data_IF_659633570637
#
_entry.id   IF_659633570637
#
_cell.length_a   1.000
_cell.length_b   1.000
_cell.length_c   1.000
_cell.angle_alpha   90.00
_cell.angle_beta   90.00
_cell.angle_gamma   90.00
#
_symmetry.space_group_name_H-M   'P 1'
#
loop_
_entity.id
_entity.type
_entity.pdbx_description
1 polymer ?
#
# COMPACT_ATOMS: atom_id res chain seq x y z
N UNK A 1 13.13 -16.19 15.26
CA UNK A 1 14.23 -15.30 14.65
C UNK A 1 14.41 -13.86 15.03
N UNK A 2 15.63 -13.12 15.62
CA UNK A 2 15.20 -11.73 16.19
C UNK A 2 15.44 -11.16 14.74
N UNK A 3 14.51 -9.76 14.23
CA UNK A 3 14.47 -9.08 13.27
C UNK A 3 15.93 -8.17 13.26
N UNK A 4 16.58 -7.95 12.14
CA UNK A 4 17.95 -7.02 12.22
C UNK A 4 17.21 -5.56 11.83
N UNK A 5 18.08 -4.75 12.34
CA UNK A 5 17.58 -3.25 12.58
C UNK A 5 17.28 -2.80 11.13
N UNK A 6 17.73 -3.16 10.13
CA UNK A 6 17.11 -2.70 8.83
C UNK A 6 15.66 -3.65 8.50
N UNK A 7 15.69 -4.82 8.89
CA UNK A 7 14.09 -4.77 8.65
C UNK A 7 13.48 -4.73 9.53
N UNK A 8 13.77 -3.67 10.78
CA UNK A 8 12.74 -3.23 11.90
C UNK A 8 12.59 -2.00 11.26
N UNK A 9 13.08 -1.10 10.51
CA UNK A 9 13.09 0.22 9.93
C UNK A 9 12.36 0.20 9.00
N UNK A 10 12.63 -0.91 7.93
CA UNK A 10 11.35 -0.96 6.79
C UNK A 10 10.14 -1.49 7.41
N UNK A 11 9.79 -2.36 8.19
CA UNK A 11 8.13 -2.59 8.53
C UNK A 11 7.43 -1.68 9.45
N UNK A 12 8.39 -0.87 10.39
CA UNK A 12 8.21 0.18 11.20
C UNK A 12 8.00 1.45 10.80
N UNK A 13 8.75 1.74 9.95
CA UNK A 13 8.94 3.42 8.94
C UNK A 13 8.71 3.39 7.78
N UNK A 14 9.35 2.87 6.75
CA UNK A 14 9.25 3.38 5.45
C UNK A 14 8.18 2.12 5.18
N UNK A 15 7.52 0.98 5.66
CA UNK A 15 6.20 0.73 4.79
C UNK A 15 4.77 1.18 5.42
N UNK A 16 4.69 1.71 6.76
CA UNK A 16 3.74 2.69 6.92
C UNK A 16 3.94 3.54 6.14
N UNK A 17 5.05 4.65 5.74
CA UNK A 17 5.39 5.92 4.85
C UNK A 17 5.04 6.05 3.43
N UNK A 18 5.00 4.58 3.03
CA UNK A 18 5.29 4.32 1.77
C UNK A 18 3.40 4.04 1.64
N UNK A 19 2.43 3.41 2.40
CA UNK A 19 1.17 3.11 2.22
C UNK A 19 0.47 4.39 3.02
N UNK A 20 1.07 5.45 3.13
CA UNK A 20 0.73 6.59 3.46
C UNK A 20 0.70 7.89 2.64
N UNK A 21 2.20 7.64 1.91
CA UNK A 21 2.22 8.43 0.55
C UNK A 21 0.82 7.86 -0.58
N UNK A 22 0.77 6.17 -0.42
CA UNK A 22 0.12 5.59 -1.85
C UNK A 22 -1.49 5.88 -1.79
N UNK A 23 -1.76 6.14 -0.19
CA UNK A 23 -3.22 6.31 0.16
C UNK A 23 -3.89 8.02 -0.30
N UNK A 24 -2.63 8.69 0.24
CA UNK A 24 -3.11 10.29 0.07
C UNK A 24 -2.83 10.69 -1.25
N UNK A 25 -1.66 9.91 -2.66
CA UNK A 25 -1.59 10.11 -3.52
C UNK A 25 -3.05 9.82 -4.38
N UNK A 26 -3.71 8.80 -3.94
CA UNK A 26 -4.51 7.97 -4.44
C UNK A 26 -5.80 8.65 -4.38
N UNK A 27 -6.14 8.95 -3.18
CA UNK A 27 -6.72 10.00 -2.55
C UNK A 27 -7.38 10.85 -3.36
N UNK A 28 -5.94 11.94 -3.37
CA UNK A 28 -6.50 13.29 -4.11
C UNK A 28 -5.96 13.36 -5.48
N UNK A 29 -5.32 11.98 -6.37
CA UNK A 29 -6.19 11.55 -7.74
C UNK A 29 -7.76 11.59 -7.81
N UNK A 30 -8.30 10.88 -6.81
CA UNK A 30 -9.73 10.64 -6.97
C UNK A 30 -10.71 11.69 -6.52
N UNK A 31 -9.80 12.64 -5.29
CA UNK A 31 -10.86 13.66 -4.79
C UNK A 31 -10.30 14.73 -6.07
N UNK A 32 -9.43 15.00 -6.75
CA UNK A 32 -9.02 16.37 -7.15
C UNK A 32 -9.08 17.31 -6.58
N UNK A 33 -8.38 16.92 -5.42
CA UNK A 33 -8.24 17.53 -4.61
C UNK A 33 -7.20 17.08 -3.47
N UNK A 34 -6.94 18.12 -2.22
CA UNK A 34 -6.16 17.72 -1.17
C UNK A 34 -7.52 17.79 -0.25
N UNK A 35 -7.33 16.11 0.74
CA UNK A 35 -7.82 15.34 1.37
C UNK A 35 -8.75 16.30 2.61
N UNK A 36 -9.55 16.47 3.07
CA UNK A 36 -9.79 17.52 4.08
C UNK A 36 -8.95 16.89 5.76
N UNK A 37 -8.43 17.88 6.23
CA UNK A 37 -7.45 17.50 7.26
C UNK A 37 -7.81 16.46 8.46
N UNK A 38 -9.30 16.34 8.44
CA UNK A 38 -9.68 15.19 9.42
C UNK A 38 -9.32 13.55 8.58
N UNK A 39 -9.39 13.71 7.85
CA UNK A 39 -8.85 12.68 7.01
C UNK A 39 -7.65 12.04 6.91
N UNK A 40 -6.81 12.90 6.69
CA UNK A 40 -5.32 12.56 6.43
C UNK A 40 -4.67 12.13 8.08
N UNK A 41 -5.31 12.84 9.13
CA UNK A 41 -4.82 12.41 10.20
C UNK A 41 -5.45 11.11 10.74
N UNK A 42 -7.03 11.04 10.57
CA UNK A 42 -7.83 9.51 10.58
C UNK A 42 -7.07 8.82 9.47
N UNK A 43 -6.11 8.82 8.47
CA UNK A 43 -5.55 8.04 7.26
C UNK A 43 -4.59 7.68 7.95
N UNK A 44 -3.38 8.53 8.61
CA UNK A 44 -2.09 8.46 8.85
C UNK A 44 -2.26 7.57 10.38
N UNK A 45 -3.05 7.84 11.44
CA UNK A 45 -2.82 6.75 12.51
C UNK A 45 -3.84 5.69 12.23
N UNK A 46 -4.76 5.51 11.05
CA UNK A 46 -4.78 3.80 10.84
C UNK A 46 -4.29 3.03 10.31
N UNK A 47 -3.23 4.00 9.16
CA UNK A 47 -2.35 2.94 8.89
C UNK A 47 -1.23 2.85 9.89
N UNK A 48 -0.77 3.83 10.18
CA UNK A 48 0.69 2.93 11.65
C UNK A 48 0.09 2.16 12.70
N UNK A 49 -1.35 2.29 12.84
CA UNK A 49 -1.91 1.32 13.98
C UNK A 49 -1.93 -0.06 12.73
N UNK A 50 -2.21 -0.17 12.25
CA UNK A 50 -2.54 -1.44 10.94
C UNK A 50 -1.18 -1.53 10.93
N UNK A 51 -0.19 -0.98 10.09
CA UNK A 51 1.17 -1.24 10.75
C UNK A 51 1.66 -1.96 11.42
N UNK A 52 1.54 -1.94 12.58
CA UNK A 52 1.79 -2.01 14.16
C UNK A 52 1.73 -3.55 14.32
N UNK A 53 0.27 -3.42 13.93
CA UNK A 53 -0.83 -4.91 14.66
C UNK A 53 -0.02 -5.82 13.68
N UNK A 54 -0.27 -5.53 12.09
CA UNK A 54 0.79 -6.24 11.08
C UNK A 54 2.48 -6.83 11.69
N UNK A 55 3.10 -5.73 11.93
CA UNK A 55 4.45 -6.20 12.30
C UNK A 55 4.34 -6.94 13.59
N UNK A 56 3.37 -6.90 14.45
CA UNK A 56 3.60 -7.49 15.63
C UNK A 56 2.90 -9.19 15.39
N UNK A 57 1.45 -9.35 14.70
CA UNK A 57 0.89 -10.24 14.50
C UNK A 57 1.32 -11.55 13.30
N UNK A 58 1.81 -10.89 12.33
CA UNK A 58 2.25 -11.22 10.90
C UNK A 58 3.28 -10.75 10.22
N UNK A 59 4.32 -11.14 11.09
CA UNK A 59 5.97 -10.78 10.93
C UNK A 59 6.29 -11.32 9.88
N UNK A 60 5.94 -12.61 10.55
CA UNK A 60 6.50 -14.40 9.66
C UNK A 60 6.29 -14.04 8.50
N UNK A 61 5.05 -13.48 7.84
CA UNK A 61 5.15 -12.97 6.25
C UNK A 61 5.92 -11.83 5.75
N UNK A 62 6.64 -11.29 6.11
CA UNK A 62 6.99 -10.24 6.05
C UNK A 62 8.74 -10.49 6.25
N UNK A 63 9.08 -11.54 6.87
CA UNK A 63 10.21 -11.86 7.08
C UNK A 63 10.78 -13.14 5.86
N UNK A 64 9.85 -13.61 5.49
CA UNK A 64 9.80 -14.69 4.24
C UNK A 64 10.25 -14.10 3.02
N UNK A 65 11.57 -14.10 2.46
CA UNK A 65 12.30 -13.75 1.39
C UNK A 65 11.45 -14.98 0.73
N UNK A 66 10.73 -14.20 -0.38
CA UNK A 66 9.91 -15.19 -1.27
C UNK A 66 10.45 -16.37 -1.83
N UNK A 67 9.91 -17.46 -1.73
CA UNK A 67 10.61 -18.60 -1.81
C UNK A 67 11.22 -18.39 -3.65
N UNK A 68 12.66 -18.88 -3.67
CA UNK A 68 13.33 -19.02 -4.39
C UNK A 68 12.69 -19.62 -5.65
N UNK A 69 11.54 -20.87 -5.50
CA UNK A 69 10.52 -21.50 -6.06
C UNK A 69 9.74 -20.91 -5.89
N UNK A 70 8.75 -20.57 -6.60
CA UNK A 70 7.32 -19.90 -6.51
C UNK A 70 6.54 -21.30 -6.75
N UNK A 71 5.63 -21.68 -5.87
CA UNK A 71 4.61 -22.90 -6.87
C UNK A 71 3.62 -22.11 -7.89
N UNK A 72 3.02 -23.02 -8.95
CA UNK A 72 2.28 -22.21 -9.81
C UNK A 72 0.94 -21.73 -9.26
N UNK A 73 0.94 -22.03 -7.63
CA UNK A 73 -0.46 -21.32 -7.54
C UNK A 73 -0.07 -19.31 -7.08
N UNK A 74 1.38 -19.57 -6.35
CA UNK A 74 1.97 -18.10 -5.94
C UNK A 74 1.83 -17.89 -7.32
N UNK A 75 2.69 -18.10 -8.45
CA UNK A 75 2.90 -17.44 -9.54
C UNK A 75 1.53 -16.90 -10.00
N UNK A 76 0.31 -17.49 -10.15
CA UNK A 76 -0.80 -16.90 -10.74
C UNK A 76 -1.45 -16.11 -9.26
N UNK A 77 -1.32 -16.14 -8.22
CA UNK A 77 -2.18 -15.23 -7.50
C UNK A 77 -1.20 -13.95 -7.69
N UNK A 78 0.76 -13.77 -7.86
CA UNK A 78 1.04 -12.67 -8.57
C UNK A 78 0.54 -12.06 -9.38
N UNK A 79 0.54 -12.95 -10.83
CA UNK A 79 0.04 -12.66 -11.87
C UNK A 79 -1.59 -11.74 -11.67
N UNK A 80 -2.38 -12.50 -10.73
CA UNK A 80 -3.47 -11.44 -10.61
C UNK A 80 -3.63 -10.69 -9.62
N UNK A 81 -2.55 -10.24 -8.82
CA UNK A 81 -2.42 -9.05 -7.64
C UNK A 81 -1.96 -7.73 -8.54
N UNK A 82 -0.71 -8.36 -9.57
CA UNK A 82 -0.54 -7.49 -10.38
C UNK A 82 -1.38 -6.60 -11.34
N UNK A 83 -2.42 -7.54 -11.80
CA UNK A 83 -2.96 -7.17 -13.06
C UNK A 83 -4.40 -6.35 -12.72
N UNK A 84 -4.61 -6.86 -11.10
CA UNK A 84 -6.10 -6.37 -10.21
C UNK A 84 -5.07 -5.03 -10.22
N UNK A 85 -4.30 -4.69 -9.24
CA UNK A 85 -3.54 -3.42 -8.95
C UNK A 85 -3.12 -2.60 -10.25
N UNK A 86 -2.75 -3.38 -11.09
CA UNK A 86 -2.80 -2.29 -12.39
C UNK A 86 -3.75 -1.78 -13.30
N UNK A 87 -5.07 -2.44 -13.17
CA UNK A 87 -6.46 -2.05 -13.30
C UNK A 87 -6.92 -0.90 -12.73
N UNK A 88 -7.14 -0.83 -11.23
CA UNK A 88 -7.02 -0.22 -10.38
C UNK A 88 -6.29 1.58 -10.43
N UNK A 89 -5.16 1.05 -10.58
CA UNK A 89 -4.25 2.33 -10.77
C UNK A 89 -4.59 3.13 -11.83
N UNK A 90 -5.07 1.98 -13.32
CA UNK A 90 -5.54 2.78 -14.37
C UNK A 90 -6.55 3.12 -14.66
N UNK A 91 -7.52 2.97 -13.77
CA UNK A 91 -9.17 3.53 -13.32
C UNK A 91 -8.95 4.94 -12.65
N UNK A 92 -7.99 5.05 -11.50
CA UNK A 92 -7.71 6.55 -10.82
C UNK A 92 -7.45 7.08 -11.75
N UNK A 93 -6.51 6.87 -12.56
CA UNK A 93 -5.96 7.70 -13.40
C UNK A 93 -6.73 8.33 -14.85
N UNK A 94 -7.63 7.58 -14.96
CA UNK A 94 -8.87 7.86 -16.06
C UNK A 94 -9.87 8.58 -15.93
N UNK A 95 -9.96 8.33 -14.61
CA UNK A 95 -11.44 8.85 -13.75
C UNK A 95 -10.49 10.52 -13.13
N UNK A 96 -9.52 10.81 -12.90
CA UNK A 96 -8.84 11.60 -12.84
C UNK A 96 -8.47 12.71 -14.14
N UNK A 97 -8.26 12.43 -14.90
CA UNK A 97 -8.08 13.02 -16.49
C UNK A 97 -9.55 13.47 -16.66
N UNK A 98 -10.40 12.50 -16.48
CA UNK A 98 -12.23 12.64 -17.31
C UNK A 98 -12.66 13.81 -16.78
N UNK A 99 -12.39 13.78 -15.12
CA UNK A 99 -12.94 14.83 -14.16
C UNK A 99 -11.95 16.30 -14.37
N UNK A 100 -10.72 16.33 -14.86
CA UNK A 100 -9.87 17.36 -15.04
C UNK A 100 -10.02 18.26 -16.35
N UNK A 101 -10.61 17.18 -17.21
CA UNK A 101 -10.48 17.62 -18.74
C UNK A 101 -12.48 18.27 -18.90
N UNK A 102 -13.16 17.57 -18.13
CA UNK A 102 -14.46 18.13 -18.10
C UNK A 102 -14.54 19.32 -17.22
N UNK A 103 -14.22 19.29 -16.55
CA UNK A 103 -13.85 20.98 -15.61
C UNK A 103 -13.72 22.13 -16.55
#
# INVERSE_FOLDING_TARGET
MALTAKQKLNIYLFGPLVQITVVFVTLALLEVGWPPWPNLVGLSLGIIIVGMIRGKYFAHTIIDKGTTHPTKKQLIGRVIFFSIGGAFILFVLIRFFYILLGS
#
